data_IF_262630834338
#
_entry.id   IF_262630834338
#
_cell.length_a   1.000
_cell.length_b   1.000
_cell.length_c   1.000
_cell.angle_alpha   90.00
_cell.angle_beta   90.00
_cell.angle_gamma   90.00
#
_symmetry.space_group_name_H-M   'P 1'
#
loop_
_entity.id
_entity.type
_entity.pdbx_description
1 polymer ?
#
# COMPACT_ATOMS: atom_id res chain seq x y z
N UNK A 1 -12.72 -12.21 2.70
CA UNK A 1 -12.53 -11.17 2.76
C UNK A 1 -12.12 -10.33 4.11
N UNK A 2 -11.07 -9.73 4.15
CA UNK A 2 -10.04 -9.38 5.63
C UNK A 2 -11.39 -8.12 6.00
N UNK A 3 -11.60 -7.69 7.10
CA UNK A 3 -12.46 -6.93 7.70
C UNK A 3 -11.98 -6.45 9.56
N UNK A 4 -11.76 -5.95 9.52
CA UNK A 4 -11.61 -5.40 11.07
C UNK A 4 -11.80 -3.83 11.54
N UNK A 5 -12.55 -3.66 13.10
CA UNK A 5 -12.81 -2.35 13.49
C UNK A 5 -11.82 -1.45 13.57
N UNK A 6 -10.41 -1.76 13.14
CA UNK A 6 -9.39 -0.70 12.39
C UNK A 6 -8.21 -0.77 11.41
N UNK A 7 -7.49 -1.99 11.60
CA UNK A 7 -6.52 -2.19 10.51
C UNK A 7 -6.88 -3.64 9.99
N UNK A 8 -6.65 -3.92 8.61
CA UNK A 8 -7.09 -5.21 7.99
C UNK A 8 -5.51 -6.12 8.00
N UNK A 9 -4.71 -5.99 7.56
CA UNK A 9 -3.47 -6.35 8.10
C UNK A 9 -2.34 -6.05 8.50
N UNK A 10 -1.26 -6.10 9.62
CA UNK A 10 -0.22 -5.50 9.77
C UNK A 10 0.65 -6.68 9.39
N UNK A 11 1.84 -6.35 9.44
CA UNK A 11 3.26 -7.01 9.40
C UNK A 11 4.28 -6.39 10.15
N UNK A 12 5.55 -6.72 10.88
CA UNK A 12 6.24 -5.97 11.07
C UNK A 12 7.56 -6.78 10.84
N UNK A 13 8.26 -6.32 10.93
CA UNK A 13 10.23 -6.71 10.27
C UNK A 13 10.21 -7.32 9.10
N UNK A 14 11.39 -7.54 8.16
CA UNK A 14 11.97 -7.59 6.98
C UNK A 14 11.97 -8.71 5.91
N UNK A 15 11.70 -8.56 4.90
CA UNK A 15 11.43 -10.04 3.77
C UNK A 15 9.76 -10.39 3.96
N UNK A 16 9.37 -9.75 4.74
CA UNK A 16 8.00 -10.40 4.52
C UNK A 16 6.87 -10.60 2.80
N UNK A 17 6.05 -11.25 3.00
CA UNK A 17 5.52 -11.23 1.82
C UNK A 17 3.41 -11.27 1.89
N UNK A 18 3.32 -10.10 1.36
CA UNK A 18 1.67 -10.15 1.53
C UNK A 18 1.26 -9.86 0.08
N UNK A 19 0.76 -11.12 -0.53
CA UNK A 19 0.17 -11.01 -1.78
C UNK A 19 -1.60 -11.48 -1.74
N UNK A 20 -1.94 -11.56 -2.70
CA UNK A 20 -3.39 -11.95 -3.17
C UNK A 20 -4.37 -11.96 -2.46
N UNK A 21 -4.55 -10.76 -1.13
CA UNK A 21 -5.18 -10.48 -0.11
C UNK A 21 -6.40 -9.61 -0.37
N UNK A 22 -7.44 -9.77 -0.34
CA UNK A 22 -9.02 -8.60 -0.52
C UNK A 22 -9.08 -8.30 1.23
N UNK A 23 -8.43 -7.11 1.24
CA UNK A 23 -8.49 -6.24 2.44
C UNK A 23 -9.69 -5.12 2.26
N UNK A 24 -10.78 -4.70 2.98
CA UNK A 24 -11.83 -3.71 2.24
C UNK A 24 -12.57 -3.30 3.94
N UNK A 25 -13.11 -1.43 3.52
CA UNK A 25 -13.81 -1.24 4.70
C UNK A 25 -13.23 -1.02 6.07
N UNK A 26 -12.33 -1.25 6.18
CA UNK A 26 -11.51 -0.53 7.62
C UNK A 26 -11.14 0.24 7.57
N UNK A 27 -11.29 0.95 9.33
CA UNK A 27 -11.30 2.07 9.77
C UNK A 27 -10.30 2.67 9.68
N UNK A 28 -8.83 2.21 8.90
CA UNK A 28 -7.56 2.81 9.45
C UNK A 28 -7.04 2.17 7.79
N UNK A 29 -6.38 1.16 8.40
CA UNK A 29 -5.52 0.93 7.11
C UNK A 29 -6.23 -0.82 6.16
N UNK A 30 -5.72 -0.79 4.74
CA UNK A 30 -6.21 -1.89 4.90
C UNK A 30 -4.88 -2.85 4.69
N UNK A 31 -3.69 -2.75 4.53
CA UNK A 31 -2.50 -3.67 4.66
C UNK A 31 -1.39 -2.58 5.22
N UNK A 32 -0.63 -2.51 6.30
CA UNK A 32 0.63 -2.25 6.81
C UNK A 32 1.69 -2.68 7.08
N UNK A 33 2.52 -2.55 6.23
CA UNK A 33 3.82 -3.49 6.62
C UNK A 33 4.97 -1.77 6.89
N UNK A 34 5.46 -3.14 7.82
CA UNK A 34 6.87 -1.67 8.71
C UNK A 34 8.37 -2.64 8.51
N UNK A 35 9.25 -2.37 8.14
CA UNK A 35 10.24 -3.20 7.71
C UNK A 35 10.66 -2.86 6.46
N UNK A 36 11.77 -3.72 5.97
CA UNK A 36 12.79 -3.58 4.85
C UNK A 36 12.58 -4.65 3.62
N UNK A 37 12.72 -4.87 2.50
CA UNK A 37 12.28 -5.90 2.18
C UNK A 37 11.57 -6.25 1.66
N UNK A 38 10.38 -6.10 2.00
CA UNK A 38 9.27 -6.53 1.70
C UNK A 38 8.37 -6.41 0.61
N UNK A 39 7.73 -7.52 -0.11
CA UNK A 39 7.12 -7.46 -0.99
C UNK A 39 5.25 -7.65 -0.90
N UNK A 40 5.08 -6.74 -1.15
CA UNK A 40 3.18 -6.54 -1.39
C UNK A 40 2.84 -6.61 -3.16
N UNK A 41 2.31 -7.38 -3.34
CA UNK A 41 2.17 -8.00 -4.52
C UNK A 41 0.27 -8.47 -5.07
N UNK A 42 -0.16 -7.90 -5.99
CA UNK A 42 -1.64 -8.41 -5.93
C UNK A 42 -3.03 -8.30 -5.18
N UNK A 43 -2.69 -7.37 -4.26
CA UNK A 43 -3.91 -7.17 -3.06
C UNK A 43 -4.46 -6.13 -3.66
N UNK A 44 -5.78 -6.62 -3.08
CA UNK A 44 -7.34 -5.68 -3.23
C UNK A 44 -7.61 -4.81 -1.88
N UNK A 45 -6.55 -3.87 -1.84
CA UNK A 45 -6.91 -2.83 -0.81
C UNK A 45 -8.05 -1.90 -0.74
N UNK A 46 -9.34 -1.85 -1.17
CA UNK A 46 -9.78 -1.04 -1.07
C UNK A 46 -10.58 -0.23 -0.19
N UNK A 47 -11.69 0.40 -0.26
CA UNK A 47 -12.38 1.15 0.45
C UNK A 47 -12.06 1.62 1.76
N UNK A 48 -10.48 1.57 2.51
CA UNK A 48 -10.60 1.96 3.40
C UNK A 48 -9.99 3.09 3.93
N UNK A 49 -10.58 3.96 5.44
CA UNK A 49 -11.07 5.24 5.62
C UNK A 49 -9.98 5.87 5.81
N UNK A 50 -8.75 5.56 5.65
CA UNK A 50 -7.23 6.14 5.89
C UNK A 50 -6.42 5.39 4.40
N UNK A 51 -5.29 4.58 4.34
CA UNK A 51 -5.22 4.51 3.42
C UNK A 51 -4.81 2.66 3.24
N UNK A 52 -5.32 2.53 1.68
CA UNK A 52 -5.13 1.20 1.38
C UNK A 52 -4.08 0.19 1.32
N UNK A 53 -2.94 1.14 1.10
CA UNK A 53 -1.61 0.10 1.57
C UNK A 53 -0.85 1.25 1.99
N UNK A 54 -0.05 0.98 3.06
CA UNK A 54 0.96 1.84 3.69
C UNK A 54 2.10 1.05 4.18
N UNK A 55 3.35 1.72 3.90
CA UNK A 55 4.66 0.90 3.82
C UNK A 55 5.61 1.71 4.35
N UNK A 56 6.13 1.46 5.89
CA UNK A 56 7.09 2.41 6.14
C UNK A 56 8.56 1.35 6.74
N UNK A 57 9.62 1.67 5.66
CA UNK A 57 10.70 1.24 5.63
C UNK A 57 11.72 1.02 3.88
N UNK A 58 12.72 0.59 4.12
CA UNK A 58 13.36 0.45 2.47
C UNK A 58 13.25 -0.58 1.88
N UNK A 59 13.51 -0.03 0.77
CA UNK A 59 14.04 -1.52 -0.56
C UNK A 59 12.79 -2.13 -0.41
N UNK A 60 11.64 -1.72 -0.35
CA UNK A 60 10.29 -2.76 -0.37
C UNK A 60 10.02 -2.68 -2.20
N UNK A 61 8.79 -3.45 -2.73
CA UNK A 61 8.71 -3.87 -3.54
C UNK A 61 7.16 -4.41 -3.78
N UNK A 62 6.32 -3.40 -4.38
CA UNK A 62 4.82 -2.59 -4.38
C UNK A 62 4.52 -2.81 -5.73
N UNK A 63 3.89 -4.12 -5.95
CA UNK A 63 3.44 -4.55 -7.28
C UNK A 63 2.09 -4.87 -7.67
N UNK A 64 1.22 -4.48 -9.18
CA UNK A 64 -0.10 -4.97 -8.97
C UNK A 64 -0.84 -4.69 -7.90
N UNK A 65 -1.03 -4.12 -6.95
CA UNK A 65 -1.88 -4.03 -6.44
C UNK A 65 -3.37 -3.04 -6.56
N UNK A 66 -4.41 -3.05 -6.15
CA UNK A 66 -5.34 -2.42 -6.19
C UNK A 66 -5.98 -1.42 -5.33
N UNK A 67 -5.99 -0.20 -5.07
CA UNK A 67 -6.00 0.50 -3.80
C UNK A 67 -7.02 2.06 -3.88
N UNK A 68 -8.33 1.67 -3.99
CA UNK A 68 -9.14 2.39 -4.76
C UNK A 68 -10.02 2.69 -3.57
N UNK A 69 -10.84 3.78 -3.83
CA UNK A 69 -12.03 4.44 -2.95
C UNK A 69 -11.38 4.70 -1.56
N UNK A 70 -9.96 5.04 -0.84
CA UNK A 70 -9.77 5.21 0.44
C UNK A 70 -9.38 6.95 0.81
N UNK A 71 -10.22 7.18 1.81
CA UNK A 71 -10.21 8.65 2.16
C UNK A 71 -9.16 9.48 2.06
N UNK A 72 -7.90 8.78 2.16
CA UNK A 72 -6.68 9.77 2.31
C UNK A 72 -5.84 9.48 1.22
N UNK A 73 -4.96 8.26 1.15
CA UNK A 73 -4.17 7.68 0.08
C UNK A 73 -4.71 6.31 -0.46
N UNK A 74 -4.64 6.01 -2.00
CA UNK A 74 -4.37 4.66 -2.26
C UNK A 74 -3.31 3.72 -1.37
N UNK A 75 -2.09 4.70 -1.90
CA UNK A 75 -1.23 4.10 -1.32
C UNK A 75 0.04 5.26 -0.53
N UNK A 76 0.49 4.87 0.66
CA UNK A 76 1.18 5.91 1.16
C UNK A 76 2.61 4.73 1.73
N UNK A 77 4.06 5.50 1.32
CA UNK A 77 5.12 4.79 1.04
C UNK A 77 6.22 5.62 1.74
N UNK A 78 6.85 5.79 3.15
CA UNK A 78 7.88 6.17 3.52
C UNK A 78 8.91 5.35 3.77
N UNK A 79 9.92 5.95 3.31
CA UNK A 79 11.46 4.91 3.00
C UNK A 79 11.97 4.98 1.63
N UNK A 80 13.32 4.62 2.24
CA UNK A 80 14.41 5.07 0.60
C UNK A 80 14.29 3.55 -0.50
N UNK A 81 14.71 4.07 -1.43
CA UNK A 81 14.71 3.28 -2.61
C UNK A 81 13.90 1.80 -2.87
N UNK A 82 12.43 2.29 -2.74
CA UNK A 82 11.24 1.42 -3.00
C UNK A 82 10.77 1.79 -3.90
N UNK A 83 10.47 0.58 -4.60
CA UNK A 83 10.07 0.05 -5.93
C UNK A 83 8.30 -0.19 -5.94
N UNK A 84 7.96 1.00 -6.76
CA UNK A 84 6.23 1.02 -6.51
C UNK A 84 6.08 0.82 -8.20
N UNK A 85 5.11 -0.25 -8.55
CA UNK A 85 5.44 -0.20 -10.18
C UNK A 85 3.58 -0.75 -10.38
N UNK A 86 3.27 -1.01 -11.53
CA UNK A 86 1.80 -1.39 -11.68
C UNK A 86 0.81 -1.42 -11.29
N UNK A 87 0.54 -0.41 -9.89
CA UNK A 87 -0.60 -0.38 -9.20
C UNK A 87 -1.37 0.65 -9.44
N UNK A 88 -2.91 0.11 -9.41
CA UNK A 88 -4.41 0.86 -9.56
C UNK A 88 -4.99 1.79 -8.31
N UNK A 89 -4.74 2.95 -8.88
CA UNK A 89 -5.34 3.34 -7.38
C UNK A 89 -6.73 3.98 -7.84
N UNK A 90 -6.92 5.55 -6.70
CA UNK A 90 -7.76 6.30 -7.08
C UNK A 90 -7.86 7.28 -8.01
N UNK A 91 -8.66 7.66 -8.71
CA UNK A 91 -9.01 8.83 -9.68
C UNK A 91 -8.11 10.07 -9.31
N UNK A 92 -8.33 10.68 -7.66
CA UNK A 92 -8.34 11.24 -7.31
C UNK A 92 -6.49 11.82 -7.00
N UNK A 93 -6.22 12.37 -7.82
CA UNK A 93 -4.52 12.73 -7.89
C UNK A 93 -3.80 12.57 -6.96
N UNK A 94 -4.21 13.79 -5.68
CA UNK A 94 -3.96 14.06 -4.26
C UNK A 94 -4.12 13.13 -3.67
N UNK A 95 -4.83 11.91 -3.71
CA UNK A 95 -5.53 10.84 -3.09
C UNK A 95 -4.68 9.42 -3.59
N UNK A 96 -4.22 9.50 -4.56
CA UNK A 96 -3.56 8.22 -5.49
C UNK A 96 -2.36 7.90 -4.55
N UNK A 97 -1.21 8.40 -4.84
CA UNK A 97 -0.16 7.76 -4.25
C UNK A 97 0.88 9.19 -3.17
N UNK A 98 0.79 8.67 -2.26
CA UNK A 98 2.05 9.48 -1.28
C UNK A 98 3.43 8.93 -1.13
N UNK A 99 4.99 8.76 -1.68
CA UNK A 99 5.84 8.74 -1.24
C UNK A 99 6.99 9.67 -0.73
N UNK A 100 7.27 9.15 0.26
CA UNK A 100 8.41 10.19 1.17
C UNK A 100 9.87 9.49 1.15
N UNK A 101 10.68 9.78 1.04
CA UNK A 101 12.40 9.16 1.01
C UNK A 101 12.89 9.15 -0.47
N UNK A 102 14.08 8.96 -0.35
CA UNK A 102 14.90 9.09 -1.43
C UNK A 102 15.26 7.95 -2.53
N UNK A 103 15.57 8.49 -3.67
CA UNK A 103 15.73 7.32 -4.59
C UNK A 103 14.60 6.14 -4.44
N UNK A 104 13.30 6.57 -4.49
CA UNK A 104 12.03 5.65 -4.79
C UNK A 104 11.62 5.71 -6.30
N UNK A 105 11.90 4.34 -6.68
CA UNK A 105 10.89 4.16 -8.11
C UNK A 105 9.70 4.28 -8.66
N UNK A 106 8.95 5.04 -9.04
CA UNK A 106 7.48 5.24 -8.94
C UNK A 106 7.39 5.02 -10.52
N UNK A 107 6.96 3.90 -10.94
CA UNK A 107 6.61 3.84 -12.67
C UNK A 107 5.18 2.95 -12.77
N UNK A 108 4.42 3.48 -14.13
CA UNK A 108 3.33 2.68 -14.50
C UNK A 108 2.26 2.43 -13.59
N UNK A 109 1.91 3.40 -12.57
CA UNK A 109 0.77 3.33 -11.31
C UNK A 109 0.15 3.65 -12.35
N UNK A 110 -1.39 3.14 -12.13
CA UNK A 110 -2.81 3.97 -12.94
C UNK A 110 -3.74 4.56 -12.33
N UNK A 111 -4.20 5.15 -12.74
CA UNK A 111 -5.80 5.83 -11.64
C UNK A 111 -6.87 4.48 -11.87
#
# INVERSE_FOLDING_TARGET
MIKSKTNGIIGHGNQNLFSKNRVSGNRIYGIQSSGNKNIISKNIANKNKHHGIKINGDKNKVTGNFARLCRIHGMKIEGDHNTVTGNKLGKKLNKRICVYGYKNNIKKNKA
#
